data_IF_645579040915
#
_entry.id   IF_645579040915
#
_cell.length_a   1.000
_cell.length_b   1.000
_cell.length_c   1.000
_cell.angle_alpha   90.00
_cell.angle_beta   90.00
_cell.angle_gamma   90.00
#
_symmetry.space_group_name_H-M   'P 1'
#
loop_
_entity.id
_entity.type
_entity.pdbx_description
1 polymer ?
#
# COMPACT_ATOMS: atom_id res chain seq x y z
N UNK A 1 72.73 21.65 29.01
CA UNK A 1 71.81 20.27 28.37
C UNK A 1 70.64 19.99 29.20
N UNK A 2 70.45 19.92 30.16
CA UNK A 2 69.10 19.59 31.41
C UNK A 2 68.21 21.08 31.31
N UNK A 3 68.75 21.99 31.76
CA UNK A 3 67.83 23.27 31.95
C UNK A 3 67.24 23.87 30.60
N UNK A 4 67.74 23.36 29.56
CA UNK A 4 67.03 23.57 28.10
C UNK A 4 65.77 22.36 27.76
N UNK A 5 65.73 21.40 28.56
CA UNK A 5 64.82 20.44 28.70
C UNK A 5 64.03 20.84 29.42
N UNK A 6 63.98 20.77 30.68
CA UNK A 6 62.98 21.75 31.14
C UNK A 6 62.49 22.87 31.08
N UNK A 7 62.49 24.13 29.97
CA UNK A 7 62.58 24.98 29.56
C UNK A 7 61.16 25.06 28.74
N UNK A 8 61.86 23.70 27.97
CA UNK A 8 61.18 23.59 26.07
C UNK A 8 59.61 22.74 26.90
N UNK A 9 59.69 21.88 28.21
CA UNK A 9 58.91 21.28 28.98
C UNK A 9 57.94 22.24 29.16
N UNK A 10 58.43 23.24 30.32
CA UNK A 10 56.97 24.05 31.03
C UNK A 10 56.35 24.73 29.58
N UNK A 11 57.31 25.47 28.95
CA UNK A 11 56.35 25.93 27.23
C UNK A 11 55.84 25.08 26.87
N UNK A 12 55.71 23.79 26.54
CA UNK A 12 54.48 23.01 26.17
C UNK A 12 53.46 22.80 27.09
N UNK A 13 53.82 22.82 28.75
CA UNK A 13 52.89 23.03 29.51
C UNK A 13 51.70 24.08 29.59
N UNK A 14 52.05 25.05 28.91
CA UNK A 14 51.67 26.63 29.19
C UNK A 14 50.87 26.63 27.79
N UNK A 15 51.59 25.74 26.73
CA UNK A 15 51.05 26.25 25.24
C UNK A 15 49.78 24.97 25.42
N UNK A 16 50.03 23.86 26.26
CA UNK A 16 49.23 22.82 26.49
C UNK A 16 47.58 23.57 27.32
N UNK A 17 48.09 24.36 27.89
CA UNK A 17 47.09 24.98 28.92
C UNK A 17 46.27 26.21 27.98
N UNK A 18 47.26 27.37 27.25
CA UNK A 18 46.42 28.03 26.41
C UNK A 18 45.63 27.71 25.72
N UNK A 19 45.68 26.36 25.19
CA UNK A 19 44.99 25.86 23.94
C UNK A 19 43.53 25.21 24.77
N UNK A 20 43.58 24.63 26.10
CA UNK A 20 42.34 23.87 26.96
C UNK A 20 41.12 24.35 26.32
N UNK A 21 41.04 25.83 26.66
CA UNK A 21 39.93 26.42 26.49
C UNK A 21 38.99 26.01 24.73
N UNK A 22 40.29 26.34 24.34
CA UNK A 22 39.71 26.03 22.08
C UNK A 22 39.38 24.41 21.97
N UNK A 23 40.03 23.57 22.57
CA UNK A 23 39.89 22.19 22.74
C UNK A 23 38.52 21.99 23.32
N UNK A 24 37.97 22.69 24.29
CA UNK A 24 36.98 21.78 25.32
C UNK A 24 36.09 22.94 24.38
N UNK A 25 35.60 23.64 23.78
CA UNK A 25 34.89 24.38 22.30
C UNK A 25 34.34 23.38 21.57
N UNK A 26 35.61 23.11 20.87
CA UNK A 26 36.00 21.99 19.38
C UNK A 26 35.16 20.72 20.02
N UNK A 27 35.20 20.27 21.32
CA UNK A 27 35.02 18.59 21.60
C UNK A 27 33.26 18.91 22.02
N UNK A 28 33.35 20.11 22.44
CA UNK A 28 31.76 20.47 22.83
C UNK A 28 30.38 20.48 21.72
N UNK A 29 30.99 21.03 20.18
CA UNK A 29 31.13 21.70 19.50
C UNK A 29 30.46 20.30 18.68
N UNK A 30 31.70 19.20 18.44
CA UNK A 30 31.59 18.13 17.52
C UNK A 30 30.80 17.06 18.39
N UNK A 31 30.66 17.50 19.80
CA UNK A 31 29.58 16.52 20.45
C UNK A 31 28.28 16.56 20.44
N UNK A 32 28.29 18.26 20.06
CA UNK A 32 26.66 18.80 19.95
C UNK A 32 26.23 18.36 18.40
N UNK A 33 26.98 18.20 17.59
CA UNK A 33 26.90 18.03 15.97
C UNK A 33 26.47 16.50 15.73
N UNK A 34 27.53 15.74 16.61
CA UNK A 34 27.32 14.41 16.61
C UNK A 34 25.53 14.00 17.15
N UNK A 35 25.22 14.73 18.41
CA UNK A 35 23.78 14.03 18.80
C UNK A 35 22.76 15.18 17.39
N UNK A 36 23.19 15.89 16.86
CA UNK A 36 22.05 16.48 16.18
C UNK A 36 21.46 15.26 14.78
N UNK A 37 23.09 15.04 14.08
CA UNK A 37 22.94 13.96 13.27
C UNK A 37 22.11 12.54 13.81
N UNK A 38 22.30 12.04 15.21
CA UNK A 38 21.79 10.96 15.70
C UNK A 38 20.15 11.19 15.84
N UNK A 39 20.06 12.56 15.93
CA UNK A 39 18.67 12.72 16.57
C UNK A 39 17.76 12.70 14.96
N UNK A 40 18.52 13.61 13.91
CA UNK A 40 17.87 13.50 12.53
C UNK A 40 17.68 12.34 12.17
N UNK A 41 18.84 11.13 12.02
CA UNK A 41 18.25 9.66 11.91
C UNK A 41 17.68 8.94 12.35
N UNK A 42 17.53 9.36 13.87
CA UNK A 42 16.28 8.35 14.82
C UNK A 42 15.20 8.82 14.06
N UNK A 43 14.79 10.45 13.91
CA UNK A 43 13.69 10.85 13.04
C UNK A 43 13.26 10.16 11.89
N UNK A 44 13.91 10.09 11.16
CA UNK A 44 14.08 9.35 9.33
C UNK A 44 13.45 7.75 9.82
N UNK A 45 14.15 7.25 10.77
CA UNK A 45 14.22 5.90 10.98
C UNK A 45 12.36 5.92 11.45
N UNK A 46 12.10 6.75 12.47
CA UNK A 46 10.42 6.36 13.13
C UNK A 46 10.05 6.65 12.14
N UNK A 47 9.81 7.90 11.45
CA UNK A 47 9.25 8.03 10.59
C UNK A 47 8.94 7.20 9.46
N UNK A 48 9.82 6.38 8.91
CA UNK A 48 10.00 5.33 7.93
C UNK A 48 9.21 3.95 8.25
N UNK A 49 9.19 3.89 9.87
CA UNK A 49 8.65 3.25 10.09
C UNK A 49 7.21 3.26 10.43
N UNK A 50 7.14 4.42 10.78
CA UNK A 50 5.36 5.08 10.81
C UNK A 50 4.56 4.42 9.36
N UNK A 51 5.29 5.21 8.50
CA UNK A 51 5.09 4.82 6.89
C UNK A 51 5.07 3.19 6.40
N UNK A 52 5.20 2.74 6.50
CA UNK A 52 5.85 1.35 6.77
C UNK A 52 4.63 0.54 7.29
N UNK A 53 4.38 1.04 8.82
CA UNK A 53 3.56 0.18 9.35
C UNK A 53 2.10 0.61 9.10
N UNK A 54 1.82 2.20 8.29
CA UNK A 54 0.64 2.10 7.96
C UNK A 54 0.19 1.76 6.31
N UNK A 55 1.43 1.35 5.70
CA UNK A 55 1.33 0.61 4.52
C UNK A 55 0.73 -0.69 4.71
N UNK A 56 1.65 -1.23 5.93
CA UNK A 56 0.73 -3.07 6.07
C UNK A 56 -0.48 -2.87 6.85
N UNK A 57 -0.91 -1.51 7.26
CA UNK A 57 -2.35 -1.33 7.83
C UNK A 57 -3.35 -1.65 6.67
N UNK A 58 -3.21 -0.76 6.28
CA UNK A 58 -4.04 -0.77 4.89
C UNK A 58 -3.91 -1.96 4.07
N UNK A 59 -3.02 -2.37 3.66
CA UNK A 59 -2.85 -4.53 3.26
C UNK A 59 -4.06 -4.98 3.98
N UNK A 60 -3.61 -5.16 5.41
CA UNK A 60 -4.36 -6.00 6.57
C UNK A 60 -6.15 -5.39 6.51
N UNK A 61 -6.62 -4.15 6.03
CA UNK A 61 -7.65 -3.97 6.01
C UNK A 61 -8.12 -4.22 5.13
N UNK A 62 -7.66 -4.67 3.86
CA UNK A 62 -8.16 -4.99 2.60
C UNK A 62 -8.13 -6.83 2.69
N UNK A 63 -7.09 -7.17 3.52
CA UNK A 63 -6.96 -8.82 3.43
C UNK A 63 -8.33 -9.38 4.72
N UNK A 64 -8.53 -8.71 5.74
CA UNK A 64 -9.36 -8.69 6.73
C UNK A 64 -11.04 -8.55 6.06
N UNK A 65 -11.17 -7.64 5.37
CA UNK A 65 -12.52 -7.55 4.24
C UNK A 65 -12.31 -8.79 3.29
N UNK A 66 -12.07 -9.29 2.74
CA UNK A 66 -12.20 -10.35 1.90
C UNK A 66 -12.04 -11.98 2.23
N UNK A 67 -11.16 -11.62 3.75
CA UNK A 67 -11.53 -12.76 4.79
C UNK A 67 -12.73 -13.50 5.18
N UNK A 68 -13.18 -11.78 5.33
CA UNK A 68 -14.67 -11.99 5.84
C UNK A 68 -15.60 -12.50 4.99
N UNK A 69 -15.78 -12.08 3.63
CA UNK A 69 -16.66 -12.23 2.73
C UNK A 69 -16.17 -13.28 2.08
N UNK A 70 -15.24 -14.18 1.85
CA UNK A 70 -14.41 -14.88 1.39
C UNK A 70 -15.02 -15.72 0.18
N UNK A 71 -16.26 -16.57 0.76
CA UNK A 71 -17.42 -17.12 0.30
C UNK A 71 -17.79 -16.94 -0.90
N UNK A 72 -17.99 -15.31 -0.82
CA UNK A 72 -18.86 -14.64 -1.82
C UNK A 72 -17.84 -14.26 -3.26
N UNK A 73 -16.25 -13.72 -2.58
CA UNK A 73 -15.68 -13.35 -3.62
C UNK A 73 -15.16 -14.03 -3.82
N UNK A 74 -14.72 -15.36 -3.40
CA UNK A 74 -13.98 -16.16 -4.17
C UNK A 74 -14.00 -16.93 -5.69
N UNK A 75 -15.60 -16.85 -5.96
CA UNK A 75 -15.89 -16.89 -7.13
C UNK A 75 -15.65 -16.09 -8.46
N UNK A 76 -15.03 -14.57 -7.84
CA UNK A 76 -15.20 -13.81 -8.94
C UNK A 76 -13.67 -12.78 -8.78
N UNK A 77 -12.80 -12.91 -7.60
CA UNK A 77 -11.76 -12.45 -6.75
C UNK A 77 -11.25 -13.16 -5.30
N UNK A 78 -10.52 -14.01 -6.33
CA UNK A 78 -9.56 -14.77 -5.68
C UNK A 78 -8.83 -14.28 -4.90
N UNK A 79 -7.96 -15.18 -3.82
CA UNK A 79 -6.92 -14.95 -2.86
C UNK A 79 -5.65 -14.65 -3.99
N UNK A 80 -5.32 -15.32 -4.97
CA UNK A 80 -4.35 -15.07 -6.02
C UNK A 80 -4.31 -13.47 -6.47
N UNK A 81 -5.53 -13.09 -6.89
CA UNK A 81 -5.73 -11.63 -7.35
C UNK A 81 -5.28 -10.86 -6.45
N UNK A 82 -6.36 -11.14 -5.22
CA UNK A 82 -5.64 -9.57 -4.20
C UNK A 82 -4.44 -9.95 -3.80
N UNK A 83 -3.43 -10.74 -4.05
CA UNK A 83 -2.42 -11.16 -3.65
C UNK A 83 -1.49 -10.32 -4.91
N UNK A 84 -1.43 -10.76 -6.41
CA UNK A 84 -1.42 -10.05 -7.65
C UNK A 84 -1.62 -7.96 -7.19
N UNK A 85 -2.55 -8.48 -6.77
CA UNK A 85 -2.85 -6.75 -6.93
C UNK A 85 -1.85 -5.94 -5.42
N UNK A 86 -1.99 -6.87 -4.48
CA UNK A 86 -0.93 -6.07 -3.29
C UNK A 86 0.45 -5.98 -4.00
N UNK A 87 0.77 -6.79 -4.68
CA UNK A 87 2.15 -7.06 -5.56
C UNK A 87 2.41 -6.15 -6.58
N UNK A 88 1.29 -5.58 -7.15
CA UNK A 88 1.28 -5.16 -8.38
C UNK A 88 1.24 -3.11 -7.79
N UNK A 89 0.34 -2.90 -7.08
CA UNK A 89 -0.13 -1.24 -6.89
C UNK A 89 -0.33 -1.33 -5.30
N UNK A 90 0.46 -2.04 -4.59
CA UNK A 90 0.20 -1.90 -2.87
C UNK A 90 2.20 -2.29 -2.48
N UNK A 91 2.51 -2.24 -2.91
CA UNK A 91 4.87 -1.87 -3.04
C UNK A 91 4.82 -1.01 -2.30
N UNK A 92 5.94 -1.16 -1.55
CA UNK A 92 6.68 -0.18 -0.87
C UNK A 92 7.55 0.76 -1.97
N UNK A 93 7.20 0.64 -3.25
CA UNK A 93 7.95 1.27 -4.56
C UNK A 93 6.67 2.56 -4.50
N UNK A 94 5.61 2.40 -4.16
CA UNK A 94 4.12 3.43 -4.02
C UNK A 94 4.23 4.48 -3.10
N UNK A 95 4.21 5.67 -2.73
CA UNK A 95 4.21 6.27 -1.97
C UNK A 95 2.78 6.56 -1.02
N UNK A 96 2.94 5.85 0.13
CA UNK A 96 1.99 5.86 1.29
C UNK A 96 0.67 6.62 0.53
N UNK A 97 0.19 7.41 0.84
CA UNK A 97 -1.00 8.36 0.19
C UNK A 97 -1.47 7.54 -0.79
N UNK A 98 -0.62 6.70 -2.08
CA UNK A 98 -1.39 6.36 -3.28
C UNK A 98 -1.47 4.21 -2.46
N UNK A 99 -1.26 3.96 -1.99
CA UNK A 99 -1.04 2.73 -0.95
C UNK A 99 -2.74 2.87 -0.52
N UNK A 100 -2.98 4.29 0.38
CA UNK A 100 -4.22 4.09 1.50
C UNK A 100 -5.39 4.11 -0.02
N UNK A 101 -5.15 5.23 -1.18
CA UNK A 101 -5.87 5.29 -2.01
C UNK A 101 -6.88 4.06 -2.63
N UNK A 102 -5.32 3.19 -3.36
CA UNK A 102 -5.66 1.65 -3.88
C UNK A 102 -6.59 0.88 -2.60
N UNK A 103 -5.74 0.65 -1.35
CA UNK A 103 -6.57 0.18 -0.41
C UNK A 103 -8.44 0.60 -0.22
N UNK A 104 -8.59 1.75 0.03
CA UNK A 104 -9.72 2.23 -0.11
C UNK A 104 -10.86 1.89 -1.17
N UNK A 105 -10.04 1.95 -2.47
CA UNK A 105 -10.69 1.41 -3.68
C UNK A 105 -10.90 0.16 -3.81
N UNK A 106 -10.08 -0.66 -3.63
CA UNK A 106 -9.94 -1.94 -3.40
C UNK A 106 -11.64 -2.40 -2.56
N UNK A 107 -10.88 -2.49 -1.32
CA UNK A 107 -12.33 -2.51 -0.23
C UNK A 107 -13.50 -2.05 -1.16
N UNK A 108 -13.46 -1.10 -1.55
CA UNK A 108 -15.04 -0.68 -2.23
C UNK A 108 -15.54 -1.63 -3.22
N UNK A 109 -14.48 -1.80 -4.21
CA UNK A 109 -14.77 -2.62 -5.18
C UNK A 109 -15.20 -4.25 -4.60
N UNK A 110 -14.73 -4.64 -3.50
CA UNK A 110 -14.78 -5.66 -3.25
C UNK A 110 -15.93 -5.89 -2.14
N UNK A 111 -16.70 -4.42 -1.37
CA UNK A 111 -17.96 -4.09 -1.11
C UNK A 111 -19.19 -4.39 -2.06
N UNK A 112 -18.76 -3.66 -2.95
CA UNK A 112 -19.72 -3.54 -4.30
C UNK A 112 -19.80 -4.83 -4.41
N UNK A 113 -18.78 -5.64 -5.11
CA UNK A 113 -19.01 -7.85 -5.08
C UNK A 113 -19.81 -8.23 -4.06
N UNK A 114 -19.42 -8.20 -3.04
CA UNK A 114 -20.66 -8.04 -1.77
C UNK A 114 -21.84 -7.89 -1.97
N UNK A 115 -22.14 -6.72 -1.91
CA UNK A 115 -23.47 -6.30 -2.41
C UNK A 115 -24.09 -6.36 -3.56
N UNK A 116 -23.67 -6.21 -4.98
CA UNK A 116 -24.00 -7.21 -5.84
C UNK A 116 -24.18 -8.79 -5.67
N UNK A 117 -25.17 -9.22 -5.07
CA UNK A 117 -25.75 -10.93 -4.99
C UNK A 117 -24.57 -11.37 -5.36
N UNK A 118 -24.11 -12.35 -5.73
CA UNK A 118 -23.51 -13.01 -6.39
C UNK A 118 -24.94 -13.98 -7.11
N UNK A 119 -24.77 -13.49 -8.39
CA UNK A 119 -26.27 -14.23 -9.02
C UNK A 119 -26.26 -15.74 -8.70
N UNK A 120 -25.78 -16.04 -7.83
CA UNK A 120 -26.17 -17.73 -7.36
C UNK A 120 -27.78 -17.46 -7.30
N UNK A 121 -28.79 -16.95 -6.81
CA UNK A 121 -30.44 -16.96 -7.01
C UNK A 121 -30.99 -16.19 -7.84
N UNK A 122 -30.14 -15.15 -8.97
CA UNK A 122 -31.55 -14.33 -9.99
C UNK A 122 -31.39 -15.25 -11.25
N UNK A 123 -32.06 -16.46 -10.96
CA UNK A 123 -32.86 -17.54 -11.95
C UNK A 123 -33.65 -16.02 -12.98
N UNK A 124 -33.30 -16.46 -14.29
CA UNK A 124 -33.39 -15.42 -14.92
C UNK A 124 -34.37 -16.32 -15.89
N UNK A 125 -35.79 -16.14 -16.14
CA UNK A 125 -36.89 -17.17 -16.75
C UNK A 125 -36.71 -16.75 -18.61
N UNK A 126 -36.13 -16.41 -18.88
CA UNK A 126 -35.64 -16.19 -20.26
C UNK A 126 -34.78 -15.40 -20.69
N UNK A 127 -34.43 -15.37 -22.11
CA UNK A 127 -33.28 -15.31 -22.98
C UNK A 127 -33.33 -13.36 -22.97
N UNK A 128 -34.70 -12.81 -22.80
CA UNK A 128 -34.79 -11.55 -23.05
C UNK A 128 -34.20 -10.76 -21.90
N UNK A 129 -34.80 -11.19 -20.45
CA UNK A 129 -33.98 -11.27 -19.67
C UNK A 129 -32.76 -10.74 -19.01
N UNK A 130 -32.25 -12.08 -19.61
CA UNK A 130 -30.68 -12.45 -19.27
C UNK A 130 -30.02 -10.80 -20.03
N UNK A 131 -30.42 -10.60 -21.67
CA UNK A 131 -30.08 -9.92 -22.40
C UNK A 131 -30.26 -8.05 -21.96
N UNK A 132 -31.38 -7.86 -21.43
CA UNK A 132 -31.43 -6.62 -20.66
C UNK A 132 -30.88 -6.26 -19.35
N UNK A 133 -30.77 -7.44 -18.73
CA UNK A 133 -30.05 -7.17 -17.39
C UNK A 133 -28.24 -6.84 -17.92
N UNK A 134 -27.62 -7.52 -18.74
CA UNK A 134 -26.43 -7.25 -19.02
C UNK A 134 -26.21 -6.32 -19.75
N UNK A 135 -27.26 -5.41 -20.95
CA UNK A 135 -27.30 -4.65 -21.71
C UNK A 135 -26.68 -3.45 -20.57
N UNK A 136 -27.73 -3.11 -19.27
CA UNK A 136 -27.73 -2.14 -18.43
C UNK A 136 -26.95 -2.33 -18.24
N UNK A 137 -25.82 -3.81 -17.27
CA UNK A 137 -24.74 -3.84 -17.02
C UNK A 137 -23.88 -2.98 -17.33
N UNK A 138 -23.37 -3.42 -18.74
CA UNK A 138 -22.61 -2.51 -20.14
C UNK A 138 -22.48 -0.71 -19.86
N UNK A 139 -24.10 -0.50 -19.89
CA UNK A 139 -24.25 0.51 -19.61
C UNK A 139 -23.78 1.71 -18.70
N UNK A 140 -23.86 1.20 -17.54
CA UNK A 140 -23.24 1.16 -16.05
C UNK A 140 -21.89 1.15 -15.83
N UNK A 141 -21.01 0.21 -16.65
CA UNK A 141 -19.50 0.61 -16.77
C UNK A 141 -19.44 1.70 -17.22
N UNK A 142 -19.99 2.01 -18.93
CA UNK A 142 -19.53 3.10 -19.68
C UNK A 142 -19.60 4.36 -18.41
N UNK A 143 -20.44 4.27 -17.48
CA UNK A 143 -20.31 5.63 -16.87
C UNK A 143 -19.30 5.84 -15.66
N UNK A 144 -18.86 4.63 -15.30
CA UNK A 144 -18.03 4.54 -14.48
C UNK A 144 -16.51 5.19 -14.69
N UNK A 145 -16.01 6.27 -13.74
CA UNK A 145 -14.84 7.36 -14.26
C UNK A 145 -13.75 5.76 -13.86
N UNK A 146 -13.26 4.96 -14.71
CA UNK A 146 -12.39 3.73 -14.69
C UNK A 146 -11.37 3.95 -15.56
N UNK A 147 -10.27 3.92 -16.08
CA UNK A 147 -9.20 4.08 -17.15
C UNK A 147 -9.58 3.05 -17.85
N UNK A 148 -9.09 2.65 -19.44
CA UNK A 148 -9.68 1.78 -20.24
C UNK A 148 -9.09 0.38 -20.05
N UNK A 149 -7.95 0.37 -19.84
CA UNK A 149 -7.75 -0.93 -19.26
C UNK A 149 -8.56 -1.63 -18.12
N UNK A 150 -8.92 -1.21 -17.41
CA UNK A 150 -9.52 -1.89 -15.88
C UNK A 150 -10.99 -1.84 -16.49
N UNK A 151 -11.79 -0.89 -17.64
CA UNK A 151 -12.87 -1.28 -18.59
C UNK A 151 -13.25 -2.37 -19.27
N UNK A 152 -11.96 -2.35 -20.14
CA UNK A 152 -11.98 -3.97 -20.91
C UNK A 152 -11.99 -5.14 -19.80
N UNK A 153 -11.30 -5.31 -19.09
CA UNK A 153 -11.14 -6.54 -18.08
C UNK A 153 -12.67 -6.35 -17.58
N UNK A 154 -13.55 -5.49 -16.92
CA UNK A 154 -14.72 -5.44 -16.91
C UNK A 154 -15.68 -6.06 -17.79
N UNK A 155 -15.28 -5.16 -18.65
CA UNK A 155 -16.45 -5.97 -20.25
C UNK A 155 -16.16 -7.14 -20.37
N UNK A 156 -15.00 -8.29 -20.23
CA UNK A 156 -14.45 -9.67 -20.52
C UNK A 156 -15.11 -9.84 -19.43
N UNK A 157 -15.10 -9.66 -18.03
CA UNK A 157 -16.09 -10.39 -16.92
C UNK A 157 -17.53 -10.34 -16.99
N UNK A 158 -18.24 -9.08 -17.70
CA UNK A 158 -19.69 -9.38 -17.51
C UNK A 158 -19.68 -10.12 -18.88
N UNK A 159 -18.82 -10.22 -20.06
CA UNK A 159 -19.07 -11.70 -21.10
C UNK A 159 -19.67 -12.62 -20.88
N UNK A 160 -18.50 -13.24 -19.69
CA UNK A 160 -18.28 -14.33 -19.12
C UNK A 160 -19.43 -15.15 -18.94
N UNK A 161 -20.04 -14.08 -17.39
CA UNK A 161 -21.19 -14.08 -16.53
C UNK A 161 -22.52 -14.21 -17.39
N UNK A 162 -22.55 -13.71 -18.88
CA UNK A 162 -23.61 -13.40 -19.35
C UNK A 162 -23.70 -14.93 -19.85
N UNK A 163 -22.67 -15.34 -20.68
CA UNK A 163 -22.61 -16.69 -21.52
C UNK A 163 -22.97 -17.73 -20.18
N UNK A 164 -22.15 -17.77 -18.97
CA UNK A 164 -22.52 -18.59 -17.66
C UNK A 164 -23.80 -18.78 -17.68
N UNK A 165 -25.01 -17.08 -17.49
CA UNK A 165 -26.04 -17.68 -17.04
C UNK A 165 -26.90 -17.97 -18.15
N UNK A 166 -26.77 -18.06 -19.58
CA UNK A 166 -27.65 -17.92 -21.13
C UNK A 166 -27.47 -20.18 -20.79
N UNK A 167 -26.06 -20.53 -20.59
CA UNK A 167 -25.95 -21.77 -20.32
C UNK A 167 -26.51 -22.46 -19.11
N UNK A 168 -27.08 -22.15 -18.13
CA UNK A 168 -27.45 -22.23 -16.92
C UNK A 168 -29.00 -22.01 -16.98
N UNK A 169 -29.41 -21.67 -17.94
CA UNK A 169 -31.05 -21.54 -17.94
C UNK A 169 -31.45 -22.31 -19.30
N UNK A 170 -30.39 -22.75 -19.73
CA UNK A 170 -30.58 -24.01 -20.87
C UNK A 170 -30.35 -25.54 -20.09
N UNK A 171 -29.94 -25.01 -19.14
CA UNK A 171 -29.58 -26.77 -18.68
C UNK A 171 -30.65 -27.23 -17.35
N UNK A 172 -31.20 -25.85 -17.30
CA UNK A 172 -32.63 -25.85 -16.09
C UNK A 172 -33.68 -26.21 -16.53
N UNK A 173 -33.97 -26.32 -17.79
CA UNK A 173 -34.95 -26.91 -18.57
C UNK A 173 -35.10 -28.47 -19.36
N UNK A 174 -34.32 -29.21 -18.20
CA UNK A 174 -34.74 -30.54 -18.71
C UNK A 174 -35.18 -31.15 -17.33
#
# INVERSE_FOLDING_TARGET
TRETELNNQRIKQLEWERQTPERERSERAAKALRLQQETERQREYEQAQREQSSRDHARLKCRLYYDAHANQLNLVFNRDLLQEYFDTYMTDSHSLTEVELRAQMLVEMLQAHVKERPLGTKSFNSMSEIADYFSQKRTELESLPYDAETRESLRTAISQRENAAISALFKGSR
#
